data_IF_303664407004
#
_entry.id   IF_303664407004
#
_cell.length_a   1.000
_cell.length_b   1.000
_cell.length_c   1.000
_cell.angle_alpha   90.00
_cell.angle_beta   90.00
_cell.angle_gamma   90.00
#
_symmetry.space_group_name_H-M   'P 1'
#
loop_
_entity.id
_entity.type
_entity.pdbx_description
1 polymer ?
#
# COMPACT_ATOMS: atom_id res chain seq x y z
N UNK A 1 8.92 15.90 -22.49
CA UNK A 1 8.34 15.55 -21.28
C UNK A 1 7.50 14.34 -21.84
N UNK A 2 8.34 13.06 -21.00
CA UNK A 2 8.32 11.45 -20.56
C UNK A 2 6.41 11.99 -19.58
N UNK A 3 5.54 11.24 -20.38
CA UNK A 3 4.25 11.00 -20.12
C UNK A 3 4.06 9.64 -18.89
N UNK A 4 3.73 9.85 -17.95
CA UNK A 4 3.51 8.79 -16.63
C UNK A 4 2.76 7.73 -17.47
N UNK A 5 2.51 6.17 -17.43
CA UNK A 5 1.40 5.41 -17.73
C UNK A 5 0.23 5.80 -17.45
N UNK A 6 -0.14 6.60 -16.47
CA UNK A 6 -1.48 7.59 -16.01
C UNK A 6 -1.76 8.37 -16.80
N UNK A 7 -0.92 8.90 -17.84
CA UNK A 7 -1.37 9.75 -19.34
C UNK A 7 -1.80 8.76 -20.52
N UNK A 8 -1.02 7.64 -20.62
CA UNK A 8 -1.32 6.97 -21.36
C UNK A 8 -2.66 5.98 -21.30
N UNK A 9 -3.45 5.73 -20.35
CA UNK A 9 -4.63 5.11 -20.30
C UNK A 9 -5.55 6.76 -20.19
N UNK A 10 -5.34 7.33 -19.77
CA UNK A 10 -6.10 9.00 -19.97
C UNK A 10 -6.85 9.02 -21.45
N UNK A 11 -5.28 8.67 -22.11
CA UNK A 11 -5.79 9.09 -23.86
C UNK A 11 -6.00 7.86 -24.43
N UNK A 12 -6.32 6.68 -23.99
CA UNK A 12 -7.04 5.00 -24.37
C UNK A 12 -8.18 5.37 -24.49
N UNK A 13 -8.56 5.83 -23.15
CA UNK A 13 -10.34 5.72 -23.11
C UNK A 13 -10.53 7.43 -22.59
N UNK A 14 -10.81 8.39 -23.11
CA UNK A 14 -10.99 9.65 -22.62
C UNK A 14 -12.24 9.74 -21.71
N UNK A 15 -13.45 9.62 -22.88
CA UNK A 15 -14.78 9.28 -21.68
C UNK A 15 -15.08 8.61 -20.75
N UNK A 16 -14.08 7.27 -20.33
CA UNK A 16 -14.20 6.49 -19.18
C UNK A 16 -13.07 7.29 -18.02
N UNK A 17 -12.52 8.18 -18.18
CA UNK A 17 -11.78 9.21 -17.44
C UNK A 17 -13.06 9.73 -16.72
N UNK A 18 -13.23 10.83 -17.56
CA UNK A 18 -14.49 12.28 -18.04
C UNK A 18 -15.35 11.56 -16.76
N UNK A 19 -15.93 10.21 -16.93
CA UNK A 19 -17.14 9.79 -16.21
C UNK A 19 -16.77 9.51 -15.20
N UNK A 20 -15.72 8.97 -14.69
CA UNK A 20 -15.21 8.59 -13.06
C UNK A 20 -15.28 9.75 -12.37
N UNK A 21 -14.22 10.87 -13.13
CA UNK A 21 -14.16 11.95 -12.84
C UNK A 21 -15.64 12.60 -12.37
N UNK A 22 -16.45 12.44 -13.12
CA UNK A 22 -17.56 13.27 -13.00
C UNK A 22 -18.94 12.79 -11.95
N UNK A 23 -18.46 11.16 -11.57
CA UNK A 23 -19.07 10.23 -10.06
C UNK A 23 -18.17 10.55 -9.20
N UNK A 24 -16.69 11.21 -9.22
CA UNK A 24 -15.76 11.46 -8.01
C UNK A 24 -16.32 12.97 -7.62
N UNK A 25 -16.69 13.65 -8.47
CA UNK A 25 -17.15 15.12 -8.16
C UNK A 25 -18.36 14.92 -7.21
N UNK A 26 -19.12 14.09 -8.00
CA UNK A 26 -20.47 14.33 -7.53
C UNK A 26 -20.99 13.36 -5.67
N UNK A 27 -19.96 12.57 -6.07
CA UNK A 27 -19.39 11.76 -4.90
C UNK A 27 -19.18 12.91 -3.73
N UNK A 28 -18.09 13.39 -4.18
CA UNK A 28 -17.10 15.10 -3.18
C UNK A 28 -18.36 15.85 -2.59
N UNK A 29 -19.14 16.05 -3.43
CA UNK A 29 -20.28 17.53 -3.56
C UNK A 29 -21.16 16.84 -2.79
N UNK A 30 -21.98 15.85 -3.02
CA UNK A 30 -22.83 15.26 -1.83
C UNK A 30 -22.40 15.08 -0.31
N UNK A 31 -20.90 15.14 -0.28
CA UNK A 31 -20.50 14.67 1.15
C UNK A 31 -19.73 16.31 1.46
N UNK A 32 -19.70 16.88 0.72
CA UNK A 32 -19.03 18.27 1.48
C UNK A 32 -19.64 18.75 2.34
N UNK A 33 -19.11 19.27 3.92
CA UNK A 33 -19.82 20.17 4.93
C UNK A 33 -19.27 20.91 5.26
N UNK A 34 -19.77 22.29 5.89
CA UNK A 34 -19.49 22.66 5.99
C UNK A 34 -18.72 23.30 7.70
N UNK A 35 -18.89 22.42 8.50
CA UNK A 35 -18.63 21.77 9.90
C UNK A 35 -17.85 20.29 9.69
N UNK A 36 -16.76 20.42 10.52
CA UNK A 36 -16.09 18.66 10.95
C UNK A 36 -17.63 18.32 11.76
N UNK A 37 -17.82 17.18 11.86
CA UNK A 37 -18.35 16.40 12.47
C UNK A 37 -17.94 15.67 13.94
N UNK A 38 -18.82 14.90 15.15
CA UNK A 38 -17.97 14.28 16.52
C UNK A 38 -18.92 13.29 16.54
N UNK A 39 -18.98 12.01 16.06
CA UNK A 39 -19.61 11.12 16.24
C UNK A 39 -20.23 10.50 17.66
N UNK A 40 -21.20 10.11 18.20
CA UNK A 40 -21.43 9.30 19.58
C UNK A 40 -19.93 8.38 20.24
N UNK A 41 -19.57 8.40 21.18
CA UNK A 41 -18.64 7.76 21.94
C UNK A 41 -17.46 7.93 21.63
N UNK A 42 -17.26 9.17 20.65
CA UNK A 42 -16.18 9.68 20.20
C UNK A 42 -15.05 10.34 21.45
N UNK A 43 -13.47 9.56 21.24
CA UNK A 43 -12.92 9.81 23.02
C UNK A 43 -11.59 11.24 22.20
N UNK A 44 -11.81 12.23 21.95
CA UNK A 44 -10.43 13.30 22.12
C UNK A 44 -9.71 13.80 23.30
N UNK A 45 -8.66 13.47 23.47
CA UNK A 45 -7.47 13.52 24.71
C UNK A 45 -6.31 14.55 24.33
N UNK A 46 -5.37 15.21 24.62
CA UNK A 46 -4.36 15.31 24.56
C UNK A 46 -3.89 16.33 23.29
N UNK A 47 -5.26 15.97 22.10
CA UNK A 47 -5.44 16.95 20.90
C UNK A 47 -4.26 18.02 20.91
N UNK A 48 -3.72 18.21 19.78
CA UNK A 48 -3.00 19.82 19.78
C UNK A 48 -4.20 20.75 18.86
N UNK A 49 -4.12 20.28 17.79
CA UNK A 49 -4.71 21.08 16.62
C UNK A 49 -5.36 20.12 15.73
N UNK A 50 -6.67 20.19 15.86
CA UNK A 50 -8.20 19.24 14.69
C UNK A 50 -8.46 20.85 13.98
N UNK A 51 -8.51 20.68 12.85
CA UNK A 51 -9.46 21.37 11.77
C UNK A 51 -9.69 20.79 10.70
N UNK A 52 -11.76 20.98 10.25
CA UNK A 52 -12.21 20.11 9.30
C UNK A 52 -12.16 18.61 9.07
N UNK A 53 -12.18 18.27 10.38
CA UNK A 53 -11.81 16.05 10.55
C UNK A 53 -12.98 15.81 10.81
N UNK A 54 -13.72 14.86 10.50
CA UNK A 54 -14.98 14.16 10.79
C UNK A 54 -14.55 13.18 11.57
N UNK A 55 -14.86 12.68 12.70
CA UNK A 55 -14.63 11.75 13.40
C UNK A 55 -16.15 11.13 14.05
N UNK A 56 -15.45 9.99 13.44
CA UNK A 56 -16.96 8.63 13.70
C UNK A 56 -17.16 8.18 14.85
N UNK A 57 -17.92 7.35 14.94
CA UNK A 57 -18.74 6.80 16.53
C UNK A 57 -17.67 5.81 16.85
N UNK A 58 -17.04 6.01 18.57
CA UNK A 58 -16.36 5.66 19.13
C UNK A 58 -14.91 5.48 18.52
N UNK A 59 -14.63 6.36 17.72
CA UNK A 59 -13.54 6.69 17.23
C UNK A 59 -12.20 7.78 18.34
N UNK A 60 -11.39 7.12 18.41
CA UNK A 60 -10.17 7.75 19.82
C UNK A 60 -9.62 8.71 19.26
N UNK A 61 -8.66 9.77 19.31
CA UNK A 61 -8.05 10.57 19.29
C UNK A 61 -7.18 10.66 20.67
N UNK A 62 -6.09 10.75 20.62
CA UNK A 62 -5.37 10.55 21.46
C UNK A 62 -3.62 11.04 21.50
N UNK A 63 -3.32 12.39 22.02
CA UNK A 63 -1.96 13.10 21.95
C UNK A 63 -1.82 13.27 20.75
N UNK A 64 -2.35 13.83 19.39
CA UNK A 64 -2.11 14.02 17.90
C UNK A 64 -2.45 15.41 17.95
N UNK A 65 -0.82 15.37 17.41
CA UNK A 65 0.22 17.19 17.35
C UNK A 65 -0.88 17.65 15.87
N UNK A 66 -1.13 17.57 14.77
CA UNK A 66 -1.60 17.54 13.81
C UNK A 66 -2.92 16.90 13.30
N UNK A 67 -4.43 17.27 12.84
CA UNK A 67 -5.42 16.47 11.99
C UNK A 67 -6.22 17.81 11.57
N UNK A 68 -5.65 17.69 10.29
CA UNK A 68 -6.31 18.19 9.20
C UNK A 68 -7.25 18.07 7.58
N UNK A 69 -8.08 18.65 7.13
CA UNK A 69 -8.83 18.14 6.64
C UNK A 69 -8.88 16.50 6.74
N UNK A 70 -9.72 15.78 7.22
CA UNK A 70 -9.78 14.44 7.36
C UNK A 70 -10.88 13.63 7.71
N UNK A 71 -11.22 12.35 7.60
CA UNK A 71 -12.09 11.09 8.60
C UNK A 71 -11.26 10.40 8.97
N UNK A 72 -11.92 10.09 10.22
CA UNK A 72 -11.34 9.49 11.35
C UNK A 72 -12.53 8.53 11.45
N UNK A 73 -12.58 7.30 10.72
CA UNK A 73 -14.10 6.55 10.74
C UNK A 73 -14.39 5.63 12.05
N UNK A 74 -15.38 5.30 11.98
CA UNK A 74 -15.57 4.20 13.55
C UNK A 74 -14.98 3.41 14.57
N UNK A 75 -14.48 3.86 14.81
CA UNK A 75 -13.27 2.98 15.59
C UNK A 75 -12.67 2.73 15.53
N UNK A 76 -12.31 3.64 14.81
CA UNK A 76 -10.29 4.09 14.24
C UNK A 76 -9.65 5.14 15.65
N UNK A 77 -8.34 4.40 15.68
CA UNK A 77 -7.34 5.17 16.75
C UNK A 77 -6.49 5.80 15.82
N UNK A 78 -6.01 7.29 16.16
CA UNK A 78 -4.99 8.36 15.91
C UNK A 78 -4.38 8.64 17.20
N UNK A 79 -3.28 8.21 17.31
CA UNK A 79 -2.47 8.08 18.81
C UNK A 79 -1.32 9.50 18.55
N UNK A 80 -0.51 9.66 19.50
CA UNK A 80 0.37 10.28 19.80
C UNK A 80 1.42 11.02 19.06
N UNK A 81 1.43 12.23 19.06
CA UNK A 81 2.65 12.69 17.60
C UNK A 81 2.28 13.27 16.20
N UNK A 82 0.98 12.47 15.84
CA UNK A 82 0.86 11.98 14.74
C UNK A 82 0.01 13.28 14.16
N UNK A 83 0.89 13.82 12.70
CA UNK A 83 0.30 14.56 11.98
C UNK A 83 -0.43 14.33 10.33
N UNK A 84 -1.74 14.62 10.17
CA UNK A 84 -2.15 14.28 9.65
C UNK A 84 -2.79 14.99 8.80
N UNK A 85 -2.85 15.06 7.22
CA UNK A 85 -3.16 16.25 6.30
C UNK A 85 -3.71 15.53 5.28
N UNK A 86 -5.10 15.90 4.74
CA UNK A 86 -5.77 14.93 3.28
C UNK A 86 -6.25 13.90 3.61
N UNK A 87 -6.59 13.37 4.81
CA UNK A 87 -6.14 11.63 5.03
C UNK A 87 -7.85 10.94 5.49
N UNK A 88 -7.27 9.73 5.11
CA UNK A 88 -8.88 8.85 5.97
C UNK A 88 -8.47 7.86 6.58
N UNK A 89 -8.64 7.34 8.04
CA UNK A 89 -8.68 6.85 8.68
C UNK A 89 -9.89 5.90 8.36
N UNK A 90 -10.07 4.40 8.09
CA UNK A 90 -10.94 3.62 7.49
C UNK A 90 -11.30 2.89 8.93
N UNK A 91 -12.30 2.14 9.11
CA UNK A 91 -12.86 1.69 10.17
C UNK A 91 -12.06 0.85 10.91
N UNK A 92 -11.62 0.84 12.50
CA UNK A 92 -10.69 -0.13 12.74
C UNK A 92 -8.89 0.33 12.85
N UNK A 93 -9.07 1.43 11.85
CA UNK A 93 -7.76 1.60 11.47
C UNK A 93 -6.80 2.34 12.78
N UNK A 94 -5.54 1.90 12.60
CA UNK A 94 -4.53 2.86 13.72
C UNK A 94 -3.43 3.05 13.42
N UNK A 95 -3.34 4.81 13.51
CA UNK A 95 -2.08 5.79 13.37
C UNK A 95 -1.76 6.38 14.65
N UNK A 96 -0.66 5.63 14.62
CA UNK A 96 0.07 6.02 15.70
C UNK A 96 1.75 6.49 16.13
N UNK A 97 2.04 7.02 17.16
CA UNK A 97 3.58 6.69 16.99
C UNK A 97 4.49 7.72 16.47
N UNK A 98 3.97 8.92 15.93
CA UNK A 98 4.26 10.08 15.47
C UNK A 98 4.39 10.35 13.62
N UNK A 99 3.54 9.13 13.77
CA UNK A 99 3.58 9.09 11.91
C UNK A 99 3.32 10.44 11.47
N UNK A 100 3.32 10.57 9.66
CA UNK A 100 3.70 11.76 8.69
C UNK A 100 2.61 11.00 7.81
N UNK A 101 1.72 11.77 7.50
CA UNK A 101 0.62 11.53 6.77
C UNK A 101 -0.09 12.97 5.71
N UNK A 102 -0.09 12.67 4.38
CA UNK A 102 -0.17 13.72 3.67
C UNK A 102 -0.77 13.30 2.02
N UNK A 103 -2.50 13.25 2.36
CA UNK A 103 -3.07 12.64 0.87
C UNK A 103 -2.67 11.10 1.10
N UNK A 104 -3.33 11.30 1.59
CA UNK A 104 -3.28 9.45 2.53
C UNK A 104 -4.54 8.66 2.85
N UNK A 105 -4.80 7.48 2.25
CA UNK A 105 -5.82 6.59 2.78
C UNK A 105 -5.43 5.27 3.58
N UNK A 106 -5.87 5.46 4.53
CA UNK A 106 -5.33 4.23 5.45
C UNK A 106 -6.67 3.22 5.88
N UNK A 107 -7.13 2.18 5.25
CA UNK A 107 -8.17 1.58 4.89
C UNK A 107 -8.23 0.45 6.32
N UNK A 108 -9.69 -0.03 6.02
CA UNK A 108 -10.16 -1.14 7.49
C UNK A 108 -8.58 -1.52 8.03
N UNK A 109 -8.33 -1.79 9.74
CA UNK A 109 -7.91 -2.16 10.17
C UNK A 109 -6.11 -2.16 10.19
N UNK A 110 -6.02 -1.29 9.15
CA UNK A 110 -4.43 -0.87 8.68
C UNK A 110 -3.66 -0.25 9.94
N UNK A 111 -2.41 -0.24 9.82
CA UNK A 111 -1.73 0.21 11.32
C UNK A 111 -0.38 0.89 10.33
N UNK A 112 -0.30 1.68 10.84
CA UNK A 112 0.60 3.13 10.45
C UNK A 112 1.17 3.46 11.71
N UNK A 113 2.65 3.31 11.97
CA UNK A 113 3.34 3.32 12.92
C UNK A 113 4.47 3.70 13.30
N UNK A 114 5.03 4.14 14.21
CA UNK A 114 6.47 4.21 14.74
C UNK A 114 7.10 5.27 13.65
N UNK A 115 6.92 6.54 13.91
CA UNK A 115 7.23 7.43 12.46
C UNK A 115 7.43 7.16 11.17
N UNK A 116 6.29 6.11 10.42
CA UNK A 116 6.55 5.84 9.40
C UNK A 116 5.85 7.08 8.82
N UNK A 117 6.16 7.21 7.84
CA UNK A 117 5.90 8.43 6.46
C UNK A 117 5.37 8.25 5.32
N UNK A 118 4.14 8.77 5.54
CA UNK A 118 3.67 8.16 3.48
C UNK A 118 3.09 9.94 3.17
N UNK A 119 3.28 9.88 1.93
CA UNK A 119 2.83 10.98 0.90
C UNK A 119 2.37 10.06 -0.31
N UNK A 120 0.66 11.00 -0.75
CA UNK A 120 0.07 10.68 -2.06
C UNK A 120 -0.24 9.16 -2.29
N UNK A 121 -0.86 8.33 -1.20
CA UNK A 121 -0.15 6.81 -0.82
C UNK A 121 -1.62 6.14 -0.11
N UNK A 122 -1.59 4.88 -0.89
CA UNK A 122 -2.99 4.09 -0.40
C UNK A 122 -2.86 2.93 0.17
N UNK A 123 -3.63 2.66 1.26
CA UNK A 123 -2.87 1.56 2.40
C UNK A 123 -4.34 0.97 2.49
N UNK A 124 -4.91 -0.15 2.07
CA UNK A 124 -5.73 -1.25 1.94
C UNK A 124 -5.73 -2.20 3.18
N UNK A 125 -6.63 -2.96 3.03
CA UNK A 125 -7.00 -3.57 4.97
C UNK A 125 -6.61 -3.99 5.27
N UNK A 126 -5.59 -4.31 6.65
CA UNK A 126 -4.99 -5.42 7.09
C UNK A 126 -3.54 -5.23 6.77
N UNK A 127 -2.94 -3.84 6.16
CA UNK A 127 -1.74 -3.55 6.04
C UNK A 127 -1.23 -2.96 7.55
N UNK A 128 0.20 -3.26 7.25
CA UNK A 128 1.16 -2.96 8.42
C UNK A 128 2.40 -2.14 8.41
N UNK A 129 2.67 -0.87 8.68
CA UNK A 129 3.45 -0.22 8.06
C UNK A 129 4.27 0.61 9.06
N UNK A 130 5.20 0.65 9.44
CA UNK A 130 6.32 1.20 10.58
C UNK A 130 7.36 1.58 10.24
N UNK A 131 8.43 2.82 10.63
CA UNK A 131 8.95 3.30 10.35
C UNK A 131 10.04 3.36 9.04
N UNK A 132 9.26 3.03 7.91
CA UNK A 132 9.95 3.53 6.87
C UNK A 132 9.08 4.77 5.90
N UNK A 133 9.16 4.68 4.43
CA UNK A 133 8.80 6.16 4.03
C UNK A 133 8.57 5.27 3.06
N UNK A 134 7.17 6.01 2.82
CA UNK A 134 6.43 5.69 1.20
C UNK A 134 5.60 6.91 0.58
N UNK A 135 6.09 6.81 -0.77
CA UNK A 135 5.11 8.13 -1.50
C UNK A 135 4.88 7.43 -3.07
N UNK A 136 3.50 7.59 -3.28
CA UNK A 136 2.43 7.50 -4.52
C UNK A 136 2.66 5.92 -5.00
N UNK A 137 2.34 5.68 -3.54
CA UNK A 137 2.37 4.01 -3.69
C UNK A 137 0.75 3.14 -3.66
N UNK A 138 0.33 2.08 -4.34
CA UNK A 138 -1.17 1.36 -3.81
C UNK A 138 -0.75 0.27 -3.47
N UNK A 139 -0.79 0.18 -1.67
CA UNK A 139 -0.47 -0.85 -0.86
C UNK A 139 -1.70 -1.31 -0.45
N UNK A 140 -1.72 -2.21 -1.75
CA UNK A 140 -3.04 -3.43 -1.73
C UNK A 140 -3.04 -4.01 -0.11
N UNK A 141 -4.08 -4.74 -0.08
CA UNK A 141 -4.47 -5.49 1.27
C UNK A 141 -3.41 -6.41 2.36
N UNK A 142 -3.14 -6.66 3.16
CA UNK A 142 -1.73 -7.02 3.69
C UNK A 142 -0.78 -6.90 3.66
N UNK A 143 -0.38 -5.29 2.48
CA UNK A 143 1.33 -5.13 2.82
C UNK A 143 1.44 -4.95 4.34
N UNK A 144 2.94 -5.60 4.59
CA UNK A 144 3.59 -4.96 5.61
C UNK A 144 5.19 -4.71 5.51
N UNK A 145 5.40 -3.39 5.95
CA UNK A 145 6.51 -2.63 6.13
C UNK A 145 6.96 -2.57 7.75
N UNK A 146 7.20 -3.06 8.17
CA UNK A 146 7.54 -2.80 9.74
C UNK A 146 9.17 -2.52 10.60
N UNK A 147 10.26 -2.67 8.90
CA UNK A 147 11.37 -2.54 9.87
C UNK A 147 12.07 -0.86 9.25
N UNK A 148 12.98 -0.46 9.75
CA UNK A 148 13.55 0.75 9.19
C UNK A 148 14.66 0.80 8.08
N UNK A 149 14.53 1.44 7.76
CA UNK A 149 14.81 2.13 6.18
C UNK A 149 14.51 1.12 5.20
N UNK A 150 13.06 1.10 5.03
CA UNK A 150 12.60 0.45 4.06
C UNK A 150 11.98 2.13 3.36
N UNK A 151 12.00 1.66 1.87
CA UNK A 151 11.83 3.00 1.33
C UNK A 151 11.26 2.45 -0.43
N UNK A 152 9.58 3.09 -0.11
CA UNK A 152 8.53 2.18 -0.80
C UNK A 152 8.11 3.65 -2.16
N UNK A 153 8.65 3.67 -3.51
CA UNK A 153 8.33 4.75 -3.60
C UNK A 153 7.75 3.74 -5.62
N UNK A 154 6.36 4.99 -5.69
CA UNK A 154 5.61 4.33 -7.43
C UNK A 154 5.42 2.75 -7.27
N UNK A 155 5.13 2.34 -6.39
CA UNK A 155 4.92 0.68 -6.39
C UNK A 155 3.19 0.64 -6.34
N UNK A 156 3.36 -0.70 -6.76
CA UNK A 156 1.77 -1.15 -6.31
C UNK A 156 1.33 -2.47 -6.40
N UNK A 157 1.22 -3.23 -5.31
CA UNK A 157 1.34 -4.75 -4.89
C UNK A 157 -0.01 -4.80 -3.75
N UNK A 158 0.29 -6.62 -3.38
CA UNK A 158 -1.17 -6.77 -2.63
C UNK A 158 -0.08 -8.22 -2.16
N UNK A 159 -0.68 -8.02 -0.88
CA UNK A 159 -0.12 -9.58 0.30
C UNK A 159 1.01 -9.56 0.06
N UNK A 160 1.91 -7.95 0.46
CA UNK A 160 3.47 -7.88 0.01
C UNK A 160 4.17 -7.94 1.16
N UNK A 161 5.50 -8.18 1.43
CA UNK A 161 6.29 -8.10 2.95
C UNK A 161 7.49 -7.18 2.28
N UNK A 162 7.65 -6.04 2.81
CA UNK A 162 9.42 -5.63 2.67
C UNK A 162 9.92 -5.94 3.52
N UNK A 163 11.34 -6.70 3.02
CA UNK A 163 12.36 -6.98 4.37
C UNK A 163 13.05 -6.00 4.56
N UNK A 164 13.60 -5.76 6.01
CA UNK A 164 14.29 -4.70 6.57
C UNK A 164 15.58 -3.71 5.45
N UNK A 165 15.24 -2.58 5.22
CA UNK A 165 15.99 -1.65 4.24
C UNK A 165 15.53 -2.25 2.76
N UNK A 166 14.85 -2.51 2.50
CA UNK A 166 14.21 -2.78 1.10
C UNK A 166 14.09 -1.59 0.67
N UNK A 167 14.43 -1.56 -1.03
CA UNK A 167 14.49 -0.13 -1.40
C UNK A 167 13.91 -0.37 -2.84
N UNK A 168 12.68 -0.07 -2.70
CA UNK A 168 12.18 0.66 -4.48
C UNK A 168 11.95 1.46 -4.52
N UNK A 169 13.03 2.28 -5.83
CA UNK A 169 13.13 3.58 -6.09
C UNK A 169 13.13 3.79 -7.55
N UNK A 170 13.01 4.76 -7.98
CA UNK A 170 12.78 5.50 -8.99
C UNK A 170 13.77 6.33 -9.49
N UNK A 171 14.95 5.99 -9.43
CA UNK A 171 16.14 6.69 -9.82
C UNK A 171 16.63 6.99 -11.05
N UNK A 172 15.48 6.74 -11.86
CA UNK A 172 15.74 7.10 -13.25
C UNK A 172 14.18 8.35 -13.51
N UNK A 173 14.30 9.14 -12.53
CA UNK A 173 13.46 10.13 -12.26
C UNK A 173 13.92 11.42 -13.47
N UNK A 174 15.61 11.71 -13.06
CA UNK A 174 15.70 12.42 -14.26
C UNK A 174 16.06 12.31 -15.64
N UNK A 175 15.78 11.16 -15.72
CA UNK A 175 15.95 10.90 -17.71
C UNK A 175 14.46 11.35 -17.81
N UNK A 176 13.20 11.47 -17.23
CA UNK A 176 12.14 12.46 -17.59
C UNK A 176 10.34 11.36 -17.58
N UNK A 177 10.65 10.01 -17.13
CA UNK A 177 9.60 9.23 -16.87
C UNK A 177 9.31 8.89 -15.72
N UNK A 178 8.30 8.15 -15.58
CA UNK A 178 7.94 7.60 -14.24
C UNK A 178 7.84 6.69 -13.94
N UNK A 179 8.87 6.23 -13.05
CA UNK A 179 8.62 4.31 -13.22
C UNK A 179 8.29 4.27 -11.94
N UNK A 180 7.16 3.23 -12.38
CA UNK A 180 6.01 2.00 -11.27
C UNK A 180 6.95 1.01 -11.61
N UNK A 181 6.83 0.39 -9.99
CA UNK A 181 6.95 -0.73 -10.39
C UNK A 181 5.98 -1.84 -10.19
N UNK A 182 5.34 -3.28 -10.33
CA UNK A 182 4.31 -4.06 -9.72
C UNK A 182 4.88 -4.84 -9.19
N UNK A 183 4.35 -5.59 -7.81
CA UNK A 183 4.81 -6.19 -7.25
C UNK A 183 3.44 -7.59 -6.90
N UNK A 184 3.33 -8.27 -7.86
CA UNK A 184 2.00 -8.79 -7.98
C UNK A 184 1.71 -9.84 -6.54
N UNK A 185 0.57 -9.99 -6.26
CA UNK A 185 0.32 -10.35 -4.82
C UNK A 185 1.17 -11.61 -4.60
N UNK A 186 1.10 -11.19 -3.30
CA UNK A 186 1.72 -12.22 -2.33
C UNK A 186 3.80 -12.04 -2.43
N UNK A 187 4.27 -11.15 -3.48
CA UNK A 187 5.61 -11.07 -2.98
C UNK A 187 6.58 -10.54 -2.21
N UNK A 188 7.84 -10.69 -1.96
CA UNK A 188 8.44 -10.64 -0.74
C UNK A 188 9.63 -10.17 -1.18
N UNK A 189 10.52 -9.12 -0.55
CA UNK A 189 11.56 -8.88 -0.46
C UNK A 189 12.14 -9.09 0.68
N UNK A 190 13.22 -9.85 0.62
CA UNK A 190 14.92 -10.18 1.38
C UNK A 190 15.10 -8.79 2.24
N UNK A 191 15.71 -9.24 3.29
CA UNK A 191 16.62 -7.73 3.90
C UNK A 191 17.63 -7.14 2.19
N UNK A 192 17.77 -5.47 2.84
CA UNK A 192 18.20 -5.02 1.88
C UNK A 192 18.12 -5.18 0.37
N UNK A 193 16.66 -5.80 -0.01
CA UNK A 193 16.73 -6.32 -1.16
C UNK A 193 16.25 -4.69 -2.22
N UNK A 194 16.70 -4.62 -3.04
CA UNK A 194 17.13 -3.08 -4.02
C UNK A 194 16.46 -3.48 -5.24
N UNK A 195 15.61 -2.71 -5.71
CA UNK A 195 14.47 -2.72 -7.09
C UNK A 195 14.61 -1.33 -7.67
N UNK A 196 15.37 -1.52 -9.28
CA UNK A 196 15.22 -0.24 -9.95
C UNK A 196 13.87 -0.17 -10.47
N UNK A 197 13.06 0.45 -10.55
CA UNK A 197 11.68 0.47 -11.36
C UNK A 197 11.80 1.37 -12.70
N UNK A 198 11.50 0.75 -14.17
CA UNK A 198 10.38 -0.04 -13.71
C UNK A 198 10.59 -1.29 -13.76
N UNK A 199 9.68 -2.34 -12.66
CA UNK A 199 10.06 -3.85 -12.88
C UNK A 199 8.55 -4.61 -12.48
N UNK A 200 8.10 -5.95 -12.88
CA UNK A 200 7.24 -6.42 -12.61
C UNK A 200 7.42 -7.82 -11.81
N UNK A 201 7.51 -8.11 -11.21
CA UNK A 201 7.29 -9.32 -10.15
C UNK A 201 6.23 -10.26 -10.57
N UNK A 202 6.08 -11.50 -10.87
CA UNK A 202 5.31 -12.60 -10.98
C UNK A 202 4.59 -13.19 -9.33
N UNK A 203 3.71 -13.17 -9.38
CA UNK A 203 3.07 -13.77 -7.73
C UNK A 203 3.48 -14.71 -6.90
N UNK A 204 3.70 -14.33 -5.59
CA UNK A 204 4.36 -15.09 -4.71
C UNK A 204 5.76 -15.21 -4.92
N UNK A 205 6.50 -14.54 -5.61
CA UNK A 205 7.86 -14.25 -6.38
C UNK A 205 8.99 -13.71 -4.63
N UNK A 206 9.98 -14.63 -4.44
CA UNK A 206 10.75 -13.82 -3.31
C UNK A 206 12.10 -13.21 -3.81
N UNK A 207 12.25 -11.95 -3.67
CA UNK A 207 12.80 -11.24 -4.24
C UNK A 207 14.12 -10.99 -3.45
N UNK A 208 15.81 -11.13 -3.79
CA UNK A 208 16.71 -11.42 -2.88
C UNK A 208 17.99 -10.60 -3.98
N UNK A 209 18.30 -9.51 -3.11
CA UNK A 209 19.72 -9.00 -3.40
C UNK A 209 19.43 -8.08 -4.46
N UNK A 210 20.12 -7.52 -5.53
CA UNK A 210 20.53 -5.72 -6.26
C UNK A 210 19.77 -6.17 -7.53
N UNK A 211 18.80 -5.92 -7.69
CA UNK A 211 18.31 -5.99 -9.31
C UNK A 211 18.06 -4.10 -10.00
N UNK A 212 18.93 -3.87 -10.90
CA UNK A 212 19.21 -2.91 -11.23
C UNK A 212 19.03 -2.85 -12.66
N UNK A 213 18.67 -3.71 -13.41
CA UNK A 213 17.98 -4.46 -14.51
C UNK A 213 16.58 -4.21 -14.43
N UNK A 214 16.00 -3.22 -15.70
CA UNK A 214 14.17 -3.63 -15.60
C UNK A 214 13.81 -5.31 -16.21
N UNK A 215 13.17 -6.00 -15.51
CA UNK A 215 12.46 -6.90 -15.73
C UNK A 215 11.05 -6.59 -15.69
N UNK A 216 10.56 -8.14 -16.19
CA UNK A 216 9.18 -8.17 -16.24
C UNK A 216 9.03 -10.12 -16.36
N UNK A 217 8.53 -10.48 -14.76
CA UNK A 217 8.66 -11.60 -14.67
C UNK A 217 7.27 -12.05 -14.49
N UNK A 218 6.12 -11.35 -14.37
CA UNK A 218 5.04 -11.49 -14.64
C UNK A 218 4.19 -12.90 -14.71
N UNK A 219 4.97 -13.53 -15.82
CA UNK A 219 4.54 -14.61 -16.30
C UNK A 219 4.56 -16.23 -15.21
N UNK A 220 5.64 -15.66 -14.55
CA UNK A 220 6.54 -16.81 -13.32
C UNK A 220 6.11 -16.49 -12.18
N UNK A 221 4.86 -17.28 -11.44
CA UNK A 221 4.52 -17.12 -10.60
C UNK A 221 5.64 -17.93 -9.75
N UNK A 222 5.34 -17.91 -7.70
CA UNK A 222 6.34 -18.79 -7.24
C UNK A 222 8.03 -18.81 -7.60
N UNK A 223 8.57 -18.00 -7.92
CA UNK A 223 9.60 -17.66 -8.51
C UNK A 223 11.03 -16.88 -7.31
N UNK A 224 11.45 -17.35 -7.26
CA UNK A 224 13.19 -16.67 -6.97
C UNK A 224 13.43 -15.48 -7.86
N UNK A 225 13.55 -14.30 -7.67
CA UNK A 225 14.67 -13.74 -8.27
C UNK A 225 16.09 -13.21 -7.23
N UNK A 226 17.04 -13.41 -7.56
CA UNK A 226 18.20 -13.11 -6.81
C UNK A 226 19.32 -12.40 -7.72
N UNK A 227 20.21 -12.28 -6.91
CA UNK A 227 21.37 -11.19 -7.64
C UNK A 227 22.64 -12.35 -7.52
N UNK A 228 23.12 -12.97 -8.70
CA UNK A 228 24.34 -13.35 -9.18
C UNK A 228 24.88 -12.55 -10.44
N UNK A 229 26.03 -12.72 -9.50
CA UNK A 229 27.08 -11.58 -10.06
C UNK A 229 26.97 -10.16 -10.42
N UNK A 230 25.96 -9.25 -9.83
CA UNK A 230 25.53 -8.64 -10.53
C UNK A 230 24.54 -8.59 -11.77
N UNK A 231 23.98 -9.70 -12.12
CA UNK A 231 22.72 -10.06 -12.28
C UNK A 231 21.38 -10.54 -12.08
N UNK A 232 20.00 -9.81 -12.44
CA UNK A 232 19.48 -10.46 -11.91
C UNK A 232 18.70 -12.61 -12.28
N UNK A 233 18.88 -13.54 -11.79
CA UNK A 233 18.93 -14.58 -12.43
C UNK A 233 17.64 -14.87 -11.62
N UNK A 234 16.30 -15.43 -12.68
CA UNK A 234 15.04 -16.15 -12.00
C UNK A 234 15.34 -17.61 -12.04
N UNK A 235 14.95 -17.97 -11.25
CA UNK A 235 14.55 -19.57 -10.40
C UNK A 235 12.86 -19.57 -10.61
N UNK A 236 12.42 -20.04 -11.69
CA UNK A 236 10.97 -20.84 -11.74
C UNK A 236 10.24 -21.32 -11.07
N UNK A 237 9.40 -21.41 -10.28
CA UNK A 237 8.72 -22.12 -9.51
C UNK A 237 9.47 -22.76 -7.98
N UNK A 238 10.50 -21.80 -7.96
CA UNK A 238 11.50 -22.62 -6.60
C UNK A 238 10.41 -21.82 -5.43
N UNK A 239 9.75 -21.15 -5.46
CA UNK A 239 8.91 -20.62 -3.76
C UNK A 239 7.55 -21.39 -4.12
N UNK A 240 7.63 -22.47 -4.46
CA UNK A 240 6.15 -22.90 -4.84
C UNK A 240 6.17 -23.93 -3.83
N UNK A 241 7.32 -24.65 -3.24
CA UNK A 241 6.87 -25.62 -1.52
C UNK A 241 7.69 -24.81 -1.14
N UNK A 242 8.17 -23.77 -0.44
CA UNK A 242 8.74 -22.93 0.25
C UNK A 242 7.37 -23.01 1.76
N UNK A 243 7.93 -23.51 2.79
CA UNK A 243 7.14 -23.67 4.25
C UNK A 243 6.93 -22.47 4.21
N UNK A 244 7.67 -20.84 4.27
CA UNK A 244 7.31 -19.47 4.44
C UNK A 244 6.26 -18.83 3.78
N UNK A 245 6.10 -19.13 2.73
CA UNK A 245 5.19 -18.65 1.81
C UNK A 245 3.55 -19.41 1.97
N UNK A 246 3.55 -20.95 1.72
CA UNK A 246 2.52 -21.95 2.53
C UNK A 246 2.06 -21.30 3.97
N UNK A 247 3.27 -21.26 4.80
CA UNK A 247 2.78 -20.92 6.19
C UNK A 247 1.80 -19.66 6.28
N UNK A 248 2.59 -18.45 5.13
CA UNK A 248 2.07 -16.71 5.20
C UNK A 248 0.74 -16.95 4.79
N UNK A 249 0.60 -17.66 3.62
CA UNK A 249 -0.75 -17.61 2.83
C UNK A 249 -2.00 -18.58 3.66
N UNK A 250 -1.38 -19.33 4.81
CA UNK A 250 -2.82 -20.43 5.63
C UNK A 250 -3.28 -18.99 6.49
N UNK A 251 -2.18 -17.84 6.73
CA UNK A 251 -2.29 -17.24 8.08
C UNK A 251 -2.94 -15.84 7.70
N UNK A 252 -3.38 -15.57 6.57
CA UNK A 252 -3.76 -14.59 6.02
C UNK A 252 -5.27 -14.53 6.46
N UNK A 253 -6.47 -15.35 6.06
CA UNK A 253 -7.95 -15.50 6.61
C UNK A 253 -8.22 -15.16 8.14
N UNK A 254 -7.11 -15.94 8.87
CA UNK A 254 -7.28 -15.82 10.44
C UNK A 254 -6.94 -14.46 10.78
N UNK A 255 -6.24 -13.76 9.90
CA UNK A 255 -5.61 -12.47 10.56
C UNK A 255 -6.40 -11.10 10.18
N UNK A 256 -8.01 -11.35 9.13
CA UNK A 256 -8.78 -10.21 8.60
C UNK A 256 -9.41 -9.85 10.38
N UNK A 257 -8.93 -8.70 10.28
CA UNK A 257 -9.75 -8.24 11.17
C UNK A 257 -11.20 -6.81 11.44
N UNK A 258 -11.37 -6.80 9.75
CA UNK A 258 -12.44 -5.98 9.23
C UNK A 258 -13.70 -6.35 9.90
N UNK A 259 -14.44 -5.65 10.17
CA UNK A 259 -16.07 -5.62 10.63
C UNK A 259 -16.70 -5.08 9.38
N UNK A 260 -16.40 -3.97 9.26
CA UNK A 260 -17.21 -3.60 8.00
C UNK A 260 -17.24 -4.31 6.48
N UNK A 261 -15.90 -4.81 5.99
CA UNK A 261 -15.49 -5.47 4.82
C UNK A 261 -15.77 -4.68 3.31
N UNK A 262 -15.24 -3.23 3.73
CA UNK A 262 -15.91 -3.26 2.08
C UNK A 262 -14.50 -3.78 1.05
N UNK A 263 -13.58 -3.76 1.39
CA UNK A 263 -12.37 -4.36 0.22
C UNK A 263 -13.31 -5.82 -0.10
N UNK A 264 -13.30 -5.89 -1.54
CA UNK A 264 -13.92 -7.60 -1.37
C UNK A 264 -12.15 -8.30 -1.87
N UNK A 265 -11.42 -9.19 -0.84
CA UNK A 265 -10.84 -10.07 -0.88
C UNK A 265 -10.69 -10.96 -1.00
N UNK A 266 -9.83 -11.58 -1.84
CA UNK A 266 -9.89 -13.27 -2.35
C UNK A 266 -8.45 -13.81 -1.41
N UNK A 267 -8.73 -14.69 -0.59
CA UNK A 267 -7.54 -15.57 0.29
C UNK A 267 -6.92 -16.73 -0.97
N UNK A 268 -7.80 -16.77 -1.70
CA UNK A 268 -7.28 -18.19 -2.28
C UNK A 268 -5.76 -18.28 -2.95
N UNK A 269 -5.26 -18.87 -3.00
CA UNK A 269 -3.50 -19.01 -2.82
C UNK A 269 -3.72 -19.18 -4.67
N UNK A 270 -4.22 -20.35 -4.97
CA UNK A 270 -4.43 -20.86 -6.43
C UNK A 270 -5.85 -20.13 -7.41
N UNK A 271 -6.07 -19.25 -8.05
CA UNK A 271 -7.07 -18.86 -8.98
C UNK A 271 -6.88 -19.05 -10.41
N UNK A 272 -7.97 -18.62 -11.16
CA UNK A 272 -7.69 -18.50 -12.89
C UNK A 272 -6.66 -17.41 -13.40
N UNK A 273 -6.58 -16.30 -12.62
CA UNK A 273 -5.51 -15.59 -13.05
C UNK A 273 -4.07 -16.27 -12.95
N UNK A 274 -3.85 -16.67 -11.87
CA UNK A 274 -2.23 -17.57 -11.41
C UNK A 274 -1.99 -18.78 -12.67
N UNK A 275 -2.89 -19.50 -12.46
CA UNK A 275 -3.13 -20.69 -13.34
C UNK A 275 -2.57 -20.16 -14.92
N UNK A 276 -3.45 -19.48 -15.28
CA UNK A 276 -3.06 -18.43 -16.37
C UNK A 276 -2.24 -18.05 -16.92
N UNK A 277 -1.27 -17.57 -15.94
CA UNK A 277 0.02 -17.59 -15.89
C UNK A 277 1.03 -18.11 -16.20
N UNK A 278 0.87 -19.18 -15.21
CA UNK A 278 1.48 -20.50 -15.25
C UNK A 278 1.62 -21.41 -16.68
N UNK A 279 0.35 -21.16 -17.17
CA UNK A 279 0.26 -21.95 -18.64
C UNK A 279 0.75 -20.46 -20.12
N UNK A 280 0.94 -19.80 -19.82
CA UNK A 280 1.53 -18.90 -20.43
C UNK A 280 3.14 -18.80 -20.45
N UNK A 281 3.53 -19.13 -19.17
CA UNK A 281 4.81 -19.71 -18.97
C UNK A 281 5.66 -20.57 -19.62
N UNK A 282 4.75 -21.60 -20.20
CA UNK A 282 5.40 -22.35 -20.51
C UNK A 282 5.42 -22.70 -22.07
#
# INVERSE_FOLDING_TARGET
RSRGLGDVYKRQRPEAVEAIERMIERYATERRDTLGTVGPHARITGARFIREVNIGEGATIDGASLLENGTVCAGAYVGIDVQARDFIAAEGARIDGGTLLERCFAGECCTLDKHFTAVDSLFFANSHCENGEAVSIFAGPYTVSHHKSSLLIAGMFSFFNAGSGANQSNHLFKSGAVHQSVHLRGCKFGSSTYIMAPAIEGPFTLVLGRHTQHHDTSAFPFSYLVEQDGRSALMPGANLTSYGTVRDIGKWLERDRRTVKRDRINFEEYNPYLAGGMIDAV
#
